data_IF_398305363240
#
_entry.id   IF_398305363240
#
_cell.length_a   1.000
_cell.length_b   1.000
_cell.length_c   1.000
_cell.angle_alpha   90.00
_cell.angle_beta   90.00
_cell.angle_gamma   90.00
#
_symmetry.space_group_name_H-M   'P 1'
#
loop_
_entity.id
_entity.type
_entity.pdbx_description
1 polymer ?
#
# COMPACT_ATOMS: atom_id res chain seq x y z
N UNK A 1 12.45 6.91 -6.87
CA UNK A 1 12.82 5.92 -5.43
C UNK A 1 12.52 4.57 -5.97
N UNK A 2 13.29 3.81 -5.29
CA UNK A 2 12.90 2.16 -5.69
C UNK A 2 11.55 1.61 -5.02
N UNK A 3 10.63 1.09 -6.11
CA UNK A 3 9.49 0.37 -5.06
C UNK A 3 10.12 -0.68 -4.09
N UNK A 4 9.67 0.07 -2.81
CA UNK A 4 10.37 -0.73 -1.56
C UNK A 4 9.24 -1.90 -1.02
N UNK A 5 9.70 -2.81 -1.75
CA UNK A 5 9.19 -4.83 -1.33
C UNK A 5 9.14 -4.14 -0.22
N UNK A 6 8.75 -5.54 0.41
CA UNK A 6 8.59 -5.95 1.86
C UNK A 6 9.84 -6.26 2.09
N UNK A 7 10.36 -7.06 1.32
CA UNK A 7 11.91 -7.54 1.32
C UNK A 7 12.92 -6.77 1.11
N UNK A 8 12.81 -5.55 0.76
CA UNK A 8 13.84 -4.45 0.87
C UNK A 8 14.18 -3.36 1.82
N UNK A 9 12.95 -3.41 2.41
CA UNK A 9 12.80 -2.91 4.05
C UNK A 9 13.48 -3.32 5.22
N UNK A 10 13.48 -5.02 4.79
CA UNK A 10 14.26 -5.37 5.77
C UNK A 10 16.04 -5.83 5.02
N UNK A 11 16.15 -5.44 4.50
CA UNK A 11 17.67 -5.64 3.23
C UNK A 11 18.47 -4.31 3.76
N UNK A 12 17.45 -3.20 4.15
CA UNK A 12 17.97 -2.01 5.05
C UNK A 12 18.05 -2.05 6.08
N UNK A 13 17.26 -3.12 7.19
CA UNK A 13 17.83 -3.50 8.30
C UNK A 13 18.72 -3.92 8.60
N UNK A 14 19.00 -5.01 7.47
CA UNK A 14 20.64 -6.06 7.17
C UNK A 14 21.46 -5.20 6.95
N UNK A 15 21.40 -3.90 6.38
CA UNK A 15 22.72 -3.19 5.66
C UNK A 15 23.64 -2.88 6.86
N UNK A 16 23.44 -2.24 7.67
CA UNK A 16 24.01 -1.96 8.44
C UNK A 16 24.48 -3.11 9.63
N UNK A 17 24.53 -4.23 9.34
CA UNK A 17 25.03 -5.34 10.53
C UNK A 17 25.91 -5.66 9.30
N UNK A 18 27.49 -6.47 9.50
CA UNK A 18 28.36 -7.05 9.21
C UNK A 18 28.33 -8.14 9.15
N UNK A 19 27.43 -8.70 10.23
CA UNK A 19 27.64 -10.39 10.90
C UNK A 19 26.62 -11.46 9.78
N UNK A 20 27.09 -12.02 8.80
CA UNK A 20 26.61 -12.66 8.09
C UNK A 20 25.32 -13.43 8.04
N UNK A 21 25.41 -14.29 9.49
CA UNK A 21 24.25 -14.96 10.03
C UNK A 21 23.16 -13.97 10.29
N UNK A 22 23.64 -12.97 10.78
CA UNK A 22 22.45 -11.88 11.14
C UNK A 22 21.59 -11.31 10.13
N UNK A 23 22.64 -11.19 8.42
CA UNK A 23 21.76 -10.60 7.34
C UNK A 23 21.38 -11.71 7.23
N UNK A 24 21.49 -12.87 7.28
CA UNK A 24 20.55 -14.07 6.43
C UNK A 24 19.43 -14.27 7.71
N UNK A 25 19.37 -14.50 9.15
CA UNK A 25 17.99 -14.65 9.73
C UNK A 25 16.97 -13.32 9.57
N UNK A 26 17.71 -12.09 8.86
CA UNK A 26 17.01 -10.96 8.44
C UNK A 26 16.47 -10.82 7.37
N UNK A 27 17.13 -11.38 5.89
CA UNK A 27 16.07 -12.11 4.81
C UNK A 27 14.94 -12.87 5.07
N UNK A 28 15.50 -13.93 5.62
CA UNK A 28 14.25 -14.89 5.70
C UNK A 28 12.84 -14.18 6.79
N UNK A 29 13.34 -13.81 7.57
CA UNK A 29 12.07 -12.33 8.08
C UNK A 29 11.56 -12.58 7.30
N UNK A 30 12.17 -11.54 6.23
CA UNK A 30 11.88 -10.31 5.30
C UNK A 30 10.73 -11.08 4.44
N UNK A 31 11.50 -12.48 3.43
CA UNK A 31 10.75 -13.26 3.15
C UNK A 31 9.49 -13.57 3.59
N UNK A 32 9.49 -13.87 4.76
CA UNK A 32 8.09 -14.44 5.27
C UNK A 32 7.55 -13.51 5.71
N UNK A 33 7.58 -12.45 5.98
CA UNK A 33 6.97 -11.88 6.49
C UNK A 33 6.38 -10.83 5.18
N UNK A 34 7.26 -10.79 4.08
CA UNK A 34 6.35 -10.29 2.30
C UNK A 34 5.47 -11.83 1.52
N UNK A 35 5.34 -13.05 1.97
CA UNK A 35 4.94 -14.06 1.83
C UNK A 35 3.64 -13.96 2.30
N UNK A 36 3.56 -13.43 3.74
CA UNK A 36 2.06 -13.90 4.35
C UNK A 36 1.07 -12.52 4.19
N UNK A 37 2.10 -10.69 3.81
CA UNK A 37 1.87 -9.78 3.35
C UNK A 37 0.92 -10.14 2.11
N UNK A 38 1.47 -10.77 1.22
CA UNK A 38 1.36 -11.26 -0.09
C UNK A 38 -0.07 -12.32 -0.57
N UNK A 39 -0.14 -12.73 0.65
CA UNK A 39 -1.08 -13.84 0.41
C UNK A 39 -1.92 -12.86 0.96
N UNK A 40 -2.44 -11.97 2.48
CA UNK A 40 -3.07 -11.67 2.90
C UNK A 40 -3.66 -10.58 1.85
N UNK A 41 -3.16 -10.25 0.70
CA UNK A 41 -3.41 -8.67 -0.13
C UNK A 41 -4.15 -9.96 -1.36
N UNK A 42 -3.85 -10.91 -1.64
CA UNK A 42 -4.72 -12.00 -2.42
C UNK A 42 -6.05 -12.39 -1.70
N UNK A 43 -6.23 -12.82 -0.95
CA UNK A 43 -7.73 -12.74 -0.37
C UNK A 43 -8.76 -11.36 -0.11
N UNK A 44 -8.00 -10.30 0.14
CA UNK A 44 -8.99 -9.00 -0.13
C UNK A 44 -9.63 -9.01 -1.40
N UNK A 45 -11.06 -9.32 -0.89
CA UNK A 45 -12.34 -9.18 -2.17
C UNK A 45 -13.39 -7.65 -1.69
N UNK A 46 -12.92 -7.60 -3.02
CA UNK A 46 -13.69 -5.90 -3.01
C UNK A 46 -14.77 -6.33 -4.35
N UNK A 47 -15.76 -5.56 -4.47
CA UNK A 47 -16.50 -5.51 -5.94
C UNK A 47 -16.57 -3.71 -6.28
N UNK A 48 -16.82 -3.43 -7.14
CA UNK A 48 -16.48 -2.49 -7.88
C UNK A 48 -17.73 -1.43 -7.60
N UNK A 49 -19.03 -2.22 -7.16
CA UNK A 49 -20.32 -1.57 -6.66
C UNK A 49 -20.40 -1.43 -5.23
N UNK A 50 -19.23 -1.74 -4.22
CA UNK A 50 -19.22 -1.68 -3.36
C UNK A 50 -18.06 -0.01 -3.16
N UNK A 51 -17.25 -0.06 -4.33
CA UNK A 51 -16.77 1.54 -4.10
C UNK A 51 -17.96 2.68 -4.42
N UNK A 52 -17.12 3.97 -3.42
CA UNK A 52 -17.69 4.86 -3.58
C UNK A 52 -16.72 5.74 -4.32
N UNK A 53 -17.32 7.36 -4.81
CA UNK A 53 -15.99 8.15 -5.36
C UNK A 53 -15.60 8.91 -3.89
N UNK A 54 -13.91 8.60 -3.89
CA UNK A 54 -13.20 10.13 -3.63
C UNK A 54 -13.70 11.28 -3.36
N UNK A 55 -14.50 12.07 -2.54
CA UNK A 55 -14.99 13.30 -2.93
C UNK A 55 -14.38 13.97 -4.07
N UNK A 56 -15.08 13.52 -4.89
CA UNK A 56 -15.04 14.43 -6.55
C UNK A 56 -14.37 14.23 -6.86
N UNK A 57 -13.58 13.26 -6.94
CA UNK A 57 -12.69 12.60 -7.35
C UNK A 57 -12.87 11.77 -8.60
N UNK A 58 -13.05 12.16 -9.74
CA UNK A 58 -13.90 11.12 -11.23
C UNK A 58 -12.44 9.98 -11.02
N UNK A 59 -11.55 9.61 -10.91
CA UNK A 59 -10.84 8.80 -11.64
C UNK A 59 -10.13 8.15 -10.58
N UNK A 60 -10.82 8.35 -9.19
CA UNK A 60 -10.64 7.61 -7.52
C UNK A 60 -11.63 7.08 -7.06
N UNK A 61 -11.76 5.73 -6.48
CA UNK A 61 -12.90 5.49 -6.34
C UNK A 61 -12.29 4.80 -4.75
N UNK A 62 -13.19 4.47 -3.90
CA UNK A 62 -12.54 4.28 -2.32
C UNK A 62 -13.37 3.19 -1.90
N UNK A 63 -13.11 2.38 -0.94
CA UNK A 63 -14.09 1.54 -0.14
C UNK A 63 -14.70 2.57 0.71
N UNK A 64 -16.05 2.41 1.37
CA UNK A 64 -16.46 2.83 2.77
C UNK A 64 -15.47 2.41 3.63
N UNK A 65 -14.87 3.35 4.60
CA UNK A 65 -14.54 2.43 5.57
C UNK A 65 -14.92 1.80 6.88
N UNK A 66 -16.70 1.43 7.02
CA UNK A 66 -17.04 0.51 7.55
C UNK A 66 -17.05 -0.79 6.84
N UNK A 67 -16.90 -0.68 6.07
CA UNK A 67 -17.20 -1.87 4.90
C UNK A 67 -15.50 -2.53 4.92
N UNK A 68 -14.57 -2.19 5.02
CA UNK A 68 -13.09 -2.33 4.92
C UNK A 68 -13.03 -3.10 6.58
N UNK A 69 -14.20 -3.22 7.45
CA UNK A 69 -13.37 -3.90 8.68
C UNK A 69 -13.72 -5.26 8.60
N UNK A 70 -14.40 -6.22 7.73
CA UNK A 70 -14.69 -7.61 6.99
C UNK A 70 -13.40 -7.87 6.26
N UNK A 71 -13.48 -7.51 5.07
CA UNK A 71 -12.62 -8.13 3.86
C UNK A 71 -11.19 -7.71 3.89
N UNK A 72 -10.85 -6.53 4.54
CA UNK A 72 -9.20 -6.20 4.80
C UNK A 72 -9.17 -6.30 5.82
N UNK A 73 -9.35 -7.03 6.86
CA UNK A 73 -9.20 -6.95 8.13
C UNK A 73 -7.66 -7.71 8.87
N UNK A 74 -7.61 -9.11 7.84
CA UNK A 74 -6.79 -9.80 8.11
C UNK A 74 -5.56 -9.26 7.79
N UNK A 75 -5.79 -9.09 6.32
CA UNK A 75 -4.18 -7.97 5.75
C UNK A 75 -3.68 -6.69 6.72
N UNK A 76 -4.95 -6.15 7.32
CA UNK A 76 -4.62 -5.28 8.03
C UNK A 76 -3.51 -5.41 9.42
N UNK A 77 -4.37 -6.33 10.36
CA UNK A 77 -3.90 -7.28 11.19
C UNK A 77 -2.08 -7.38 10.56
N UNK A 78 -2.03 -8.02 10.22
CA UNK A 78 -0.43 -8.82 9.57
C UNK A 78 -0.27 -7.63 9.66
N UNK A 79 -0.04 -6.32 8.68
CA UNK A 79 0.34 -5.24 8.27
C UNK A 79 1.25 -4.45 9.80
N UNK A 80 -0.13 -4.57 10.57
CA UNK A 80 -0.06 -3.97 11.98
C UNK A 80 1.16 -4.78 12.71
N UNK A 81 0.73 -6.53 12.89
CA UNK A 81 1.52 -7.04 13.84
C UNK A 81 3.12 -7.13 13.22
N UNK A 82 3.22 -7.48 11.93
CA UNK A 82 4.69 -7.77 11.37
C UNK A 82 5.70 -6.54 10.71
N UNK A 83 4.47 -5.65 10.49
CA UNK A 83 5.30 -4.12 9.93
C UNK A 83 5.76 -3.09 11.03
N UNK A 84 4.61 -2.87 11.61
CA UNK A 84 4.97 -2.17 12.49
C UNK A 84 6.14 -1.30 13.41
N UNK A 85 6.87 -2.43 13.80
CA UNK A 85 8.28 -2.46 14.20
C UNK A 85 9.50 -2.03 13.04
N UNK A 86 8.86 -2.31 12.10
CA UNK A 86 9.84 -2.11 11.36
C UNK A 86 9.45 -0.39 10.46
N UNK A 87 8.60 0.09 10.16
CA UNK A 87 7.81 1.31 10.31
C UNK A 87 7.93 2.05 11.15
N UNK A 88 8.46 1.76 12.27
CA UNK A 88 8.74 2.53 13.40
C UNK A 88 10.11 3.33 13.85
N UNK A 89 10.98 1.62 13.15
CA UNK A 89 12.55 2.00 13.25
C UNK A 89 12.80 2.73 12.33
N UNK A 90 12.40 2.49 10.72
CA UNK A 90 12.39 3.49 9.62
C UNK A 90 12.24 5.20 9.66
N UNK A 91 11.15 5.06 10.90
CA UNK A 91 10.74 6.70 10.84
C UNK A 91 11.46 7.20 11.93
N UNK A 92 12.30 6.61 12.85
CA UNK A 92 12.96 6.83 13.97
C UNK A 92 14.06 7.42 13.28
N UNK A 93 14.67 6.15 12.33
CA UNK A 93 16.11 6.65 11.40
C UNK A 93 15.78 8.20 10.60
N UNK A 94 14.82 8.12 10.25
CA UNK A 94 14.45 9.53 9.60
C UNK A 94 13.95 10.98 10.21
N UNK A 95 14.73 10.74 11.36
CA UNK A 95 13.92 11.97 12.79
C UNK A 95 12.94 12.25 12.57
N UNK A 96 11.58 11.39 12.38
CA UNK A 96 10.37 11.26 12.84
C UNK A 96 9.51 10.42 13.53
N UNK A 97 8.70 10.25 14.44
CA UNK A 97 7.70 9.43 15.31
C UNK A 97 6.25 9.17 14.32
N UNK A 98 5.72 8.19 14.47
CA UNK A 98 4.26 7.84 13.31
C UNK A 98 3.63 8.13 14.65
N UNK A 99 2.48 8.67 14.65
CA UNK A 99 0.95 8.60 15.65
C UNK A 99 0.62 7.19 15.13
N UNK A 100 0.20 6.89 16.40
CA UNK A 100 -0.55 5.14 16.60
C UNK A 100 -1.79 5.13 16.05
N UNK A 101 -2.82 6.39 16.48
CA UNK A 101 -3.90 6.39 16.68
C UNK A 101 -4.51 6.85 15.37
N UNK A 102 -4.02 6.99 14.38
CA UNK A 102 -4.40 8.27 12.85
C UNK A 102 -4.40 6.85 12.09
N UNK A 103 -4.53 5.48 12.47
CA UNK A 103 -5.21 4.78 11.23
C UNK A 103 -6.31 4.76 10.48
N UNK A 104 -6.38 5.42 9.14
CA UNK A 104 -7.30 4.73 8.43
C UNK A 104 -6.91 4.27 7.41
N UNK A 105 -7.40 3.11 7.49
CA UNK A 105 -7.17 2.25 6.16
C UNK A 105 -8.08 2.34 5.30
N UNK A 106 -7.59 2.58 3.94
CA UNK A 106 -8.94 1.94 3.00
C UNK A 106 -8.42 1.46 1.78
N UNK A 107 -9.44 0.85 1.45
CA UNK A 107 -9.02 0.29 -0.07
C UNK A 107 -8.80 1.24 -1.32
N UNK A 108 -8.14 1.84 -1.95
CA UNK A 108 -8.41 3.05 -3.30
C UNK A 108 -8.67 2.02 -4.63
N UNK A 109 -9.06 2.53 -5.50
CA UNK A 109 -8.86 2.29 -6.91
C UNK A 109 -8.51 3.41 -7.94
N UNK A 110 -7.13 3.28 -8.03
CA UNK A 110 -7.30 4.83 -8.88
C UNK A 110 -7.10 4.25 -10.48
N UNK A 111 -8.12 5.19 -11.43
CA UNK A 111 -8.37 4.44 -12.68
C UNK A 111 -7.26 5.18 -13.64
N UNK A 112 -7.19 6.12 -12.94
CA UNK A 112 -6.31 7.56 -13.56
C UNK A 112 -6.03 8.40 -12.57
N UNK A 113 -4.83 9.32 -13.23
CA UNK A 113 -4.54 10.61 -12.29
C UNK A 113 -3.56 10.42 -11.27
N UNK A 114 -3.64 11.54 -10.31
CA UNK A 114 -2.07 11.76 -9.48
C UNK A 114 -3.20 10.93 -7.87
N UNK A 115 -2.24 10.63 -7.18
CA UNK A 115 -2.28 10.56 -5.61
C UNK A 115 -1.49 11.08 -4.92
N UNK A 116 -1.05 12.11 -4.10
CA UNK A 116 0.04 12.67 -3.36
C UNK A 116 -0.59 12.30 -1.88
N UNK A 117 1.02 12.42 -1.73
CA UNK A 117 0.89 12.40 0.13
C UNK A 117 1.40 13.28 0.16
N UNK A 118 0.52 13.66 1.62
CA UNK A 118 0.64 14.96 2.38
C UNK A 118 2.02 14.88 3.02
N UNK A 119 2.70 16.53 2.74
CA UNK A 119 3.97 16.53 3.67
C UNK A 119 4.26 16.09 4.75
N UNK A 120 3.15 15.96 5.91
CA UNK A 120 2.99 15.54 7.15
C UNK A 120 2.80 14.80 7.50
N UNK A 121 2.68 13.68 6.46
CA UNK A 121 1.98 12.68 5.81
C UNK A 121 3.15 11.21 5.38
N UNK A 122 2.90 9.54 6.24
CA UNK A 122 3.63 9.14 5.53
C UNK A 122 2.17 8.08 5.08
N UNK A 123 2.26 7.62 3.54
CA UNK A 123 1.05 6.81 3.50
C UNK A 123 2.03 5.71 2.98
N UNK A 124 1.11 4.30 3.43
CA UNK A 124 1.85 2.90 2.92
C UNK A 124 0.99 2.69 1.81
N UNK A 125 1.20 1.73 0.88
CA UNK A 125 0.07 1.45 -0.11
C UNK A 125 0.83 -0.08 -0.48
N UNK A 126 -0.23 -1.04 -0.21
CA UNK A 126 -0.33 -2.04 -0.44
C UNK A 126 -1.07 -2.75 -2.14
N UNK A 127 -0.14 -3.24 -2.98
CA UNK A 127 -1.69 -3.28 -4.00
C UNK A 127 -2.04 -5.08 -3.96
N UNK A 128 -3.31 -4.44 -3.99
CA UNK A 128 -4.08 -5.89 -3.46
C UNK A 128 -5.10 -6.00 -5.14
N UNK A 129 -6.03 -7.07 -5.24
CA UNK A 129 -6.78 -7.43 -6.41
C UNK A 129 -7.11 -6.39 -6.53
N UNK A 130 -7.94 -6.48 -8.21
CA UNK A 130 -8.62 -5.56 -8.81
C UNK A 130 -10.24 -5.85 -8.22
N UNK A 131 -10.81 -5.13 -7.92
CA UNK A 131 -12.15 -5.03 -7.91
C UNK A 131 -13.10 -6.42 -8.88
N UNK A 132 -13.72 -7.12 -8.41
CA UNK A 132 -14.61 -7.63 -9.16
C UNK A 132 -15.76 -6.88 -9.71
N UNK A 133 -16.16 -7.38 -11.38
CA UNK A 133 -17.73 -7.51 -11.27
C UNK A 133 -18.52 -8.25 -10.45
N UNK A 134 -20.38 -8.30 -10.12
CA UNK A 134 -20.48 -9.61 -10.02
C UNK A 134 -21.29 -9.73 -11.04
N UNK A 135 -21.00 -10.95 -11.14
CA UNK A 135 -21.69 -11.60 -12.55
C UNK A 135 -23.04 -12.03 -12.13
N UNK A 136 -23.75 -11.56 -11.62
CA UNK A 136 -24.97 -12.14 -11.18
C UNK A 136 -26.20 -11.06 -10.62
N UNK A 137 -25.62 -9.93 -10.21
CA UNK A 137 -26.79 -8.89 -9.88
C UNK A 137 -26.97 -8.42 -8.21
N UNK A 138 -26.74 -9.43 -7.73
CA UNK A 138 -27.27 -9.33 -6.38
C UNK A 138 -26.62 -8.86 -5.37
N UNK A 139 -26.96 -9.30 -4.13
CA UNK A 139 -26.89 -8.86 -2.86
C UNK A 139 -25.92 -9.80 -2.27
N UNK A 140 -25.07 -8.80 -0.83
CA UNK A 140 -23.75 -9.82 -0.05
C UNK A 140 -24.51 -11.10 1.01
N UNK A 141 -23.83 -12.24 0.66
CA UNK A 141 -23.39 -13.46 1.80
C UNK A 141 -22.39 -13.98 2.09
N UNK A 142 -21.62 -13.60 3.08
CA UNK A 142 -20.27 -14.61 3.69
C UNK A 142 -20.91 -14.76 4.77
N UNK A 143 -21.19 -15.92 5.17
CA UNK A 143 -20.05 -16.80 5.44
C UNK A 143 -19.83 -18.42 5.90
N UNK A 144 -20.40 -19.15 5.06
CA UNK A 144 -20.32 -21.26 5.10
C UNK A 144 -20.83 -21.18 4.20
N UNK A 145 -20.60 -20.86 2.47
CA UNK A 145 -21.58 -21.44 1.79
C UNK A 145 -20.98 -21.87 0.34
N UNK A 146 -19.59 -22.23 -0.05
CA UNK A 146 -19.45 -22.73 -0.98
C UNK A 146 -18.85 -21.23 -2.34
N UNK A 147 -17.61 -20.79 -2.17
CA UNK A 147 -17.19 -20.12 -3.74
C UNK A 147 -16.41 -21.14 -4.42
N UNK A 148 -16.95 -21.83 -5.49
CA UNK A 148 -16.55 -22.24 -6.50
C UNK A 148 -15.30 -22.05 -6.53
N UNK A 149 -14.33 -22.60 -7.18
CA UNK A 149 -12.68 -22.85 -7.48
C UNK A 149 -12.38 -21.57 -7.69
N UNK A 150 -11.26 -20.32 -7.01
CA UNK A 150 -11.31 -19.36 -7.48
C UNK A 150 -9.89 -19.83 -7.87
N UNK A 151 -9.84 -20.16 -9.66
CA UNK A 151 -8.90 -19.56 -10.18
C UNK A 151 -8.31 -18.78 -10.44
N UNK A 152 -7.37 -18.33 -9.38
CA UNK A 152 -6.32 -17.48 -9.57
C UNK A 152 -6.02 -16.48 -11.09
N UNK A 153 -6.92 -16.29 -12.04
CA UNK A 153 -6.31 -15.71 -13.38
C UNK A 153 -4.54 -14.78 -12.71
N UNK A 154 -3.61 -14.67 -13.18
CA UNK A 154 -2.56 -13.94 -12.99
C UNK A 154 -3.24 -12.79 -12.95
N UNK A 155 -3.38 -11.58 -12.23
CA UNK A 155 -3.83 -10.52 -12.69
C UNK A 155 -2.62 -9.93 -13.47
N UNK A 156 -2.23 -9.31 -14.74
CA UNK A 156 -1.55 -8.89 -15.05
C UNK A 156 -0.46 -7.70 -14.33
N UNK A 157 0.71 -7.47 -14.54
CA UNK A 157 1.36 -6.53 -13.93
C UNK A 157 0.99 -4.97 -14.18
N UNK A 158 1.09 -4.25 -13.37
CA UNK A 158 0.41 -3.07 -13.35
C UNK A 158 1.26 -2.02 -13.69
N UNK A 159 1.62 -0.99 -14.82
CA UNK A 159 2.62 -0.39 -14.29
C UNK A 159 2.19 1.11 -14.01
N UNK A 160 3.35 1.97 -13.56
CA UNK A 160 2.83 3.08 -12.63
C UNK A 160 3.90 4.07 -12.36
N UNK A 161 3.75 5.15 -12.38
CA UNK A 161 4.59 6.35 -12.40
C UNK A 161 4.78 6.62 -10.56
N UNK A 162 6.36 6.75 -10.41
CA UNK A 162 6.47 7.60 -8.83
C UNK A 162 6.85 8.43 -9.16
N UNK A 163 6.77 9.79 -8.71
CA UNK A 163 6.99 10.73 -8.72
C UNK A 163 7.58 11.66 -7.47
N UNK A 164 8.49 11.50 -7.39
CA UNK A 164 9.59 12.95 -5.73
C UNK A 164 9.42 14.05 -6.30
N UNK A 165 9.76 14.78 -4.87
CA UNK A 165 10.57 16.06 -5.23
C UNK A 165 11.65 16.55 -6.29
N UNK A 166 12.28 15.16 -6.46
CA UNK A 166 14.04 15.35 -6.98
C UNK A 166 14.41 14.01 -7.80
N UNK A 167 13.27 13.55 -8.12
CA UNK A 167 13.44 12.66 -9.44
C UNK A 167 11.59 11.95 -9.65
N UNK A 168 11.63 11.41 -11.28
CA UNK A 168 10.41 10.93 -11.66
C UNK A 168 11.27 9.38 -12.09
N UNK A 169 10.58 8.13 -11.81
CA UNK A 169 10.64 6.77 -11.87
C UNK A 169 9.37 6.15 -12.33
N UNK A 170 9.15 5.02 -13.29
CA UNK A 170 8.43 4.32 -13.93
C UNK A 170 8.71 2.84 -13.14
N UNK A 171 7.69 2.21 -12.54
CA UNK A 171 7.54 1.21 -11.84
C UNK A 171 6.79 -0.56 -12.29
N UNK A 172 6.98 -1.43 -12.48
CA UNK A 172 5.73 -2.15 -12.29
C UNK A 172 5.47 -2.94 -10.73
N UNK A 173 4.39 -3.21 -10.70
CA UNK A 173 3.74 -3.86 -9.58
C UNK A 173 3.11 -5.43 -9.41
N UNK A 174 2.87 -5.90 -8.92
CA UNK A 174 2.30 -7.20 -8.85
C UNK A 174 1.27 -6.92 -7.15
N UNK A 175 -0.10 -7.90 -6.99
CA UNK A 175 -0.38 -8.04 -6.23
C UNK A 175 0.25 -8.45 -4.49
N UNK A 176 0.24 -7.39 -3.60
CA UNK A 176 1.22 -7.91 -2.27
C UNK A 176 2.40 -7.24 -2.40
N UNK A 177 2.46 -6.21 -3.41
CA UNK A 177 3.89 -5.25 -4.08
C UNK A 177 3.49 -3.94 -2.94
N UNK A 178 4.69 -3.24 -2.67
CA UNK A 178 4.34 -2.23 -1.63
C UNK A 178 5.42 -1.31 -1.92
N UNK A 179 4.50 -0.01 -1.53
CA UNK A 179 5.24 1.32 -1.78
C UNK A 179 5.19 1.84 -0.08
N UNK A 180 5.73 3.20 -0.09
CA UNK A 180 6.19 3.98 0.89
C UNK A 180 5.82 5.30 0.46
N UNK A 181 5.32 6.29 0.41
CA UNK A 181 4.77 7.53 -0.03
C UNK A 181 5.52 8.68 1.14
N UNK A 182 6.45 9.68 0.82
CA UNK A 182 6.66 10.52 2.17
C UNK A 182 7.20 12.17 1.34
N UNK A 183 7.00 12.60 1.56
CA UNK A 183 7.67 14.44 1.37
C UNK A 183 6.74 14.96 0.20
N UNK A 184 5.73 14.58 0.11
CA UNK A 184 5.07 15.06 -0.87
C UNK A 184 5.18 14.57 -2.57
N UNK A 185 5.48 13.09 -2.11
CA UNK A 185 5.68 11.97 -3.31
C UNK A 185 4.22 11.67 -3.89
N UNK A 186 4.14 11.27 -5.13
CA UNK A 186 3.26 11.06 -5.73
C UNK A 186 3.26 9.53 -6.80
N UNK A 187 2.37 9.12 -6.64
CA UNK A 187 1.72 7.84 -7.16
C UNK A 187 0.95 8.11 -8.58
N UNK A 188 1.22 7.84 -9.96
CA UNK A 188 0.46 8.61 -10.95
C UNK A 188 0.25 6.77 -11.76
N UNK A 189 -0.95 7.30 -12.41
CA UNK A 189 -1.64 6.27 -13.34
C UNK A 189 -1.53 6.77 -14.83
N UNK A 190 -0.66 7.06 -15.84
CA UNK A 190 -1.10 7.96 -17.21
C UNK A 190 -2.13 7.25 -17.56
N UNK A 191 -2.92 7.68 -18.10
CA UNK A 191 -3.67 7.07 -19.44
C UNK A 191 -2.60 7.70 -20.58
N UNK A 192 -1.60 6.84 -21.32
CA UNK A 192 -1.00 7.32 -22.16
C UNK A 192 -1.57 7.56 -23.02
N UNK A 193 -2.02 8.45 -24.44
CA UNK A 193 -2.34 8.82 -25.38
C UNK A 193 -1.43 7.32 -26.53
N UNK A 194 -0.75 7.13 -26.16
CA UNK A 194 0.21 6.28 -27.55
C UNK A 194 0.72 5.24 -27.06
N UNK A 195 -0.14 4.26 -25.88
CA UNK A 195 -0.08 3.23 -25.49
C UNK A 195 -0.81 2.42 -26.35
N UNK A 196 -0.31 1.56 -27.62
CA UNK A 196 -1.13 0.49 -28.33
C UNK A 196 -2.00 -0.09 -27.80
N UNK A 197 -3.22 -0.72 -27.75
CA UNK A 197 -4.03 -1.48 -27.33
C UNK A 197 -3.39 -2.53 -27.30
N UNK A 198 -3.56 -3.25 -25.96
CA UNK A 198 -2.97 -4.24 -25.63
C UNK A 198 -2.02 -4.30 -24.43
N UNK A 199 -1.22 -3.34 -23.63
CA UNK A 199 -0.61 -3.76 -22.63
C UNK A 199 -1.60 -3.51 -21.52
N UNK A 200 -0.75 -4.17 -20.21
CA UNK A 200 -1.86 -4.65 -19.48
C UNK A 200 -3.01 -3.61 -18.71
N UNK A 201 -3.83 -3.53 -17.76
CA UNK A 201 -5.05 -2.21 -16.94
C UNK A 201 -4.13 -1.48 -16.56
N UNK A 202 -4.50 -0.45 -16.28
CA UNK A 202 -3.58 0.45 -16.37
C UNK A 202 -4.55 1.49 -15.09
N UNK A 203 -4.86 0.84 -14.10
CA UNK A 203 -5.39 1.07 -12.89
C UNK A 203 -4.77 0.30 -11.66
N UNK A 204 -4.85 0.38 -10.24
CA UNK A 204 -4.32 0.45 -9.55
C UNK A 204 -5.31 0.20 -8.42
N UNK A 205 -5.55 -1.19 -7.78
CA UNK A 205 -6.47 -1.38 -6.66
C UNK A 205 -5.28 -1.32 -5.12
N UNK A 206 -5.18 -0.72 -4.41
CA UNK A 206 -4.47 -0.73 -3.35
C UNK A 206 -4.96 -0.48 -2.04
N UNK A 207 -4.55 -1.43 -1.22
CA UNK A 207 -5.10 -1.01 0.59
C UNK A 207 -4.24 0.21 1.21
N UNK A 208 -4.45 1.42 1.68
CA UNK A 208 -3.85 2.46 2.26
C UNK A 208 -4.03 2.37 3.30
N UNK A 209 -2.70 2.82 4.15
CA UNK A 209 -2.73 2.91 5.20
C UNK A 209 -2.00 4.71 5.34
N UNK A 210 -2.55 5.43 5.52
CA UNK A 210 -2.23 7.06 6.53
C UNK A 210 -1.53 7.29 7.63
N UNK A 211 -0.51 7.51 7.63
CA UNK A 211 0.67 7.83 9.32
C UNK A 211 0.26 9.58 9.39
N UNK A 212 0.58 9.88 10.39
CA UNK A 212 1.05 11.43 10.62
C UNK A 212 2.57 11.34 11.15
N UNK A 213 3.14 12.08 10.67
CA UNK A 213 4.71 12.63 11.27
C UNK A 213 4.78 13.35 12.27
N UNK A 214 5.46 13.14 13.48
CA UNK A 214 5.45 14.00 14.45
C UNK A 214 7.05 13.78 14.41
N UNK A 215 7.51 15.28 13.82
CA UNK A 215 9.34 15.32 14.11
C UNK A 215 9.40 14.92 15.77
N UNK A 216 10.69 14.04 15.73
CA UNK A 216 11.12 13.44 16.91
C UNK A 216 11.59 14.62 17.83
N UNK A 217 12.16 16.31 17.37
CA UNK A 217 12.78 17.11 18.38
C UNK A 217 12.82 18.09 17.71
N UNK A 218 12.04 19.25 17.92
CA UNK A 218 11.60 20.79 18.41
C UNK A 218 11.06 21.69 18.49
N UNK A 219 10.89 21.04 20.32
CA UNK A 219 10.55 21.62 21.31
C UNK A 219 12.39 22.24 22.31
N UNK A 220 12.27 23.10 21.98
CA UNK A 220 13.77 23.83 22.43
C UNK A 220 14.07 24.92 21.65
N UNK A 221 13.47 26.12 21.20
CA UNK A 221 13.90 27.66 21.29
C UNK A 221 12.64 28.21 21.13
N UNK A 222 11.81 28.04 22.60
CA UNK A 222 10.74 29.05 22.66
C UNK A 222 11.47 29.93 24.14
N UNK A 223 11.38 31.07 23.79
CA UNK A 223 12.37 32.08 24.23
C UNK A 223 12.03 32.26 25.49
N UNK A 224 12.66 32.83 26.34
CA UNK A 224 12.61 33.14 28.11
C UNK A 224 12.94 35.29 28.09
N UNK A 225 11.96 35.99 28.71
CA UNK A 225 12.28 37.20 28.47
C UNK A 225 13.37 37.62 28.77
#
# INVERSE_FOLDING_TARGET
MPVIRAADIMNILAADTQDEQTIANYRDIASRVTREIRKRAEEVVCHVEDMVFAKGRTNLLQLPHLALARSAQPLNIEVHNNMAKTLFTWASEKGFTIERNMLKCNILWLQGGVIECDPDRVVLLIFVRRPRRRDDGGVIEDAQGTTAGITVSEEPLSRGFLKSPTAESSFECQVGDMIVLEEGEQISVRREASVKEGTGPRDFCMFCIAHRKIPTGGAGEGGTA
#
